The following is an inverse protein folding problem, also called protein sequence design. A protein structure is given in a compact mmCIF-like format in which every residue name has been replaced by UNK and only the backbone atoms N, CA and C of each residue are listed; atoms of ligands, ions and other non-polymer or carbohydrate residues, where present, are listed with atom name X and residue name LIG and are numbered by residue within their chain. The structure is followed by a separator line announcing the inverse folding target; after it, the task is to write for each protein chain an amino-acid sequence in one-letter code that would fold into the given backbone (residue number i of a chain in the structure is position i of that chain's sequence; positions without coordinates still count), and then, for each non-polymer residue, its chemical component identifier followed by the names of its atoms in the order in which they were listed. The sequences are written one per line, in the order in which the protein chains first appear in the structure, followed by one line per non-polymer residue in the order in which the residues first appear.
data_IF_326919097579
#
_entry.id   IF_326919097579
#
_cell.length_a   1.000
_cell.length_b   1.000
_cell.length_c   1.000
_cell.angle_alpha   90.00
_cell.angle_beta   90.00
_cell.angle_gamma   90.00
#
_symmetry.space_group_name_H-M   'P 1'
#
loop_
_entity.id
_entity.type
_entity.pdbx_description
1 polymer ?
#
# COMPACT_ATOMS: atom_id res chain seq x y z
N UNK A 1 15.29 -2.52 15.08
CA UNK A 1 13.71 -2.66 15.26
C UNK A 1 13.27 -2.15 14.72
N UNK A 2 12.96 -1.94 13.62
CA UNK A 2 12.25 -1.51 12.35
C UNK A 2 10.81 -0.99 12.82
N UNK A 3 10.22 -0.10 12.82
CA UNK A 3 8.94 0.53 13.03
C UNK A 3 8.05 -0.57 12.52
N UNK A 4 7.29 -1.42 13.11
CA UNK A 4 6.84 -2.38 12.91
C UNK A 4 4.68 -1.86 13.37
N UNK A 5 4.96 -0.58 13.50
CA UNK A 5 3.76 0.23 13.90
C UNK A 5 2.48 0.86 12.62
N UNK A 6 1.79 0.28 12.29
CA UNK A 6 0.75 0.57 10.98
C UNK A 6 0.69 1.76 11.46
N UNK A 7 0.74 2.65 10.34
CA UNK A 7 0.54 4.05 10.34
C UNK A 7 -0.16 4.66 8.64
N UNK A 8 -0.54 6.02 8.83
CA UNK A 8 -0.90 6.36 7.51
C UNK A 8 0.17 6.88 7.31
N UNK A 9 0.14 6.86 5.48
CA UNK A 9 1.28 7.58 4.45
C UNK A 9 0.46 8.11 3.52
N UNK A 10 1.12 9.01 2.88
CA UNK A 10 0.78 9.63 1.57
C UNK A 10 1.85 9.72 0.95
N UNK A 11 1.61 9.31 -0.47
CA UNK A 11 2.68 8.95 -1.62
C UNK A 11 1.72 9.34 -3.05
N UNK A 12 2.39 8.84 -4.44
CA UNK A 12 2.82 9.11 -5.37
C UNK A 12 2.46 7.65 -5.99
N UNK A 13 1.73 7.26 -7.22
CA UNK A 13 1.99 6.03 -7.53
C UNK A 13 2.88 6.17 -8.89
N UNK A 14 3.77 5.41 -8.78
CA UNK A 14 5.21 5.41 -9.63
C UNK A 14 5.17 4.32 -10.67
N UNK A 15 4.38 3.35 -10.25
CA UNK A 15 4.33 2.37 -11.54
C UNK A 15 3.58 1.39 -11.07
N UNK A 16 3.42 0.60 -12.01
CA UNK A 16 1.75 -0.92 -11.80
C UNK A 16 2.62 -1.86 -12.60
N UNK A 17 2.59 -2.80 -11.53
CA UNK A 17 2.72 -4.13 -12.06
C UNK A 17 1.66 -5.45 -12.14
N UNK A 18 2.00 -6.08 -12.85
CA UNK A 18 0.30 -7.13 -12.65
C UNK A 18 -0.40 -7.95 -11.45
N UNK A 19 0.86 -7.42 -10.59
CA UNK A 19 0.26 -8.23 -9.14
C UNK A 19 0.07 -6.82 -8.14
N UNK A 20 0.38 -5.78 -8.75
CA UNK A 20 -0.31 -4.19 -7.83
C UNK A 20 0.41 -3.52 -8.20
N UNK A 21 0.66 -2.52 -7.59
CA UNK A 21 1.43 -0.74 -7.94
C UNK A 21 2.36 -0.46 -6.92
N UNK A 22 3.12 0.17 -7.36
CA UNK A 22 3.99 1.18 -6.68
C UNK A 22 4.13 2.51 -5.98
N UNK A 23 4.52 2.79 -4.69
CA UNK A 23 3.89 4.32 -4.35
C UNK A 23 5.20 5.08 -3.31
N UNK A 24 6.10 5.67 -3.85
CA UNK A 24 6.84 6.67 -3.39
C UNK A 24 6.10 7.25 -2.33
N UNK A 25 6.65 7.87 -1.06
CA UNK A 25 6.17 8.36 0.23
C UNK A 25 7.20 9.05 0.69
N UNK A 26 8.59 9.26 0.29
CA UNK A 26 9.70 9.35 1.22
C UNK A 26 10.56 8.77 1.58
N UNK A 27 10.20 7.69 2.38
CA UNK A 27 10.79 6.13 2.60
C UNK A 27 11.83 6.07 1.92
N UNK A 28 13.04 5.49 2.44
CA UNK A 28 14.31 5.12 1.51
C UNK A 28 13.59 4.00 -0.01
N UNK A 29 12.57 3.65 0.33
CA UNK A 29 12.36 2.32 -0.68
C UNK A 29 10.52 2.90 -0.92
N UNK A 30 9.93 2.14 -2.13
CA UNK A 30 9.15 2.44 -2.53
C UNK A 30 7.84 1.46 -1.96
N UNK A 31 6.62 1.64 -1.52
CA UNK A 31 6.05 1.04 -0.55
C UNK A 31 5.05 0.07 -2.05
N UNK A 32 4.84 -1.39 -1.99
CA UNK A 32 3.99 -1.70 -2.42
C UNK A 32 2.69 -1.75 -2.27
N UNK A 33 1.36 -1.63 -3.29
CA UNK A 33 0.05 -2.71 -2.69
C UNK A 33 -0.02 -3.64 -3.72
N UNK A 34 0.03 -4.56 -3.30
CA UNK A 34 -0.62 -6.04 -3.86
C UNK A 34 -2.01 -5.86 -4.24
N UNK A 35 -1.92 -6.49 -5.61
CA UNK A 35 -3.81 -6.16 -5.59
C UNK A 35 -4.81 -7.30 -4.45
N UNK A 36 -4.44 -7.94 -4.21
CA UNK A 36 -5.21 -8.14 -2.13
C UNK A 36 -5.81 -6.57 -1.49
N UNK A 37 -4.44 -6.07 -1.23
CA UNK A 37 -5.04 -4.91 -0.72
C UNK A 37 -5.12 -4.22 -1.18
N UNK A 38 -5.81 -4.22 -2.41
CA UNK A 38 -6.60 -3.03 -3.37
C UNK A 38 -8.11 -3.39 -3.50
N UNK A 39 -8.85 -4.70 -3.29
CA UNK A 39 -9.83 -4.83 -3.19
C UNK A 39 -10.99 -4.60 -2.07
N UNK A 40 -11.99 -4.57 -2.33
CA UNK A 40 -12.86 -3.94 -1.42
C UNK A 40 -13.18 -5.46 -0.68
N UNK A 41 -13.50 -6.30 -1.92
CA UNK A 41 -14.15 -7.51 -1.25
C UNK A 41 -13.20 -8.44 -2.41
N UNK A 42 -13.02 -9.61 -1.68
CA UNK A 42 -12.37 -10.58 -1.86
C UNK A 42 -12.54 -11.36 -3.65
N UNK A 43 -13.72 -11.01 -3.48
CA UNK A 43 -14.96 -11.32 -5.42
C UNK A 43 -14.15 -10.84 -6.41
N UNK A 44 -13.66 -9.02 -6.35
CA UNK A 44 -13.30 -8.57 -7.02
C UNK A 44 -11.40 -8.87 -7.80
N UNK A 45 -11.90 -9.49 -9.17
CA UNK A 45 -10.83 -10.45 -9.45
C UNK A 45 -9.69 -9.51 -10.23
N UNK A 46 -10.20 -8.07 -10.61
CA UNK A 46 -9.20 -6.88 -11.07
C UNK A 46 -9.73 -5.32 -10.84
N UNK A 47 -9.35 -4.97 -9.26
CA UNK A 47 -9.87 -3.54 -9.04
C UNK A 47 -8.97 -2.48 -9.74
N UNK A 48 -9.61 -1.63 -10.21
CA UNK A 48 -8.45 -0.81 -11.06
C UNK A 48 -7.71 -0.27 -10.48
N UNK A 49 -6.51 -0.05 -10.68
CA UNK A 49 -5.23 0.70 -9.55
C UNK A 49 -5.15 2.05 -10.05
N UNK A 50 -5.17 2.94 -9.51
CA UNK A 50 -4.84 4.72 -9.24
C UNK A 50 -4.01 5.01 -10.77
N UNK A 51 -4.27 5.44 -10.83
CA UNK A 51 -3.32 6.08 -12.49
C UNK A 51 -2.14 6.67 -11.44
N UNK A 52 -0.98 6.12 -12.26
CA UNK A 52 0.78 6.68 -12.34
C UNK A 52 0.44 8.42 -12.29
N UNK A 53 1.24 8.58 -11.38
CA UNK A 53 1.55 9.73 -10.63
C UNK A 53 0.32 10.62 -10.10
N UNK A 54 -0.89 9.88 -9.60
CA UNK A 54 -1.79 9.98 -9.09
C UNK A 54 -1.17 9.66 -7.26
N UNK A 55 -1.86 10.89 -6.98
CA UNK A 55 -1.71 11.23 -5.31
C UNK A 55 -2.43 10.61 -4.43
N UNK A 56 -2.03 9.45 -3.20
CA UNK A 56 -3.00 8.41 -2.45
C UNK A 56 -2.89 8.67 -1.41
N UNK A 57 -3.61 8.55 -0.30
CA UNK A 57 -3.33 7.94 0.87
C UNK A 57 -3.35 6.33 1.07
N UNK A 58 -2.74 5.99 2.00
CA UNK A 58 -2.10 4.26 2.07
C UNK A 58 -2.02 3.97 3.81
N UNK A 59 -2.39 3.05 4.21
CA UNK A 59 -1.86 2.73 5.59
C UNK A 59 -0.16 1.63 5.16
N UNK A 60 0.74 2.27 5.86
CA UNK A 60 2.34 1.22 5.83
C UNK A 60 1.41 0.15 6.52
N UNK A 61 1.56 -0.95 6.15
CA UNK A 61 1.31 -2.62 7.32
C UNK A 61 2.85 -3.13 7.98
N UNK A 62 3.74 -2.67 7.19
CA UNK A 62 5.29 -2.94 7.84
C UNK A 62 6.38 -3.20 6.72
N UNK A 63 7.58 -3.76 6.96
CA UNK A 63 8.07 -4.24 5.75
C UNK A 63 8.62 -5.91 5.55
N UNK A 64 8.49 -6.42 4.74
CA UNK A 64 8.96 -7.58 4.00
C UNK A 64 10.01 -8.15 5.17
N UNK A 65 10.24 -9.22 5.53
CA UNK A 65 11.60 -9.61 6.06
C UNK A 65 12.81 -9.71 5.04
N UNK A 66 12.22 -10.15 3.93
CA UNK A 66 13.36 -9.91 3.05
C UNK A 66 13.29 -9.26 2.21
N UNK A 67 14.37 -8.15 2.30
CA UNK A 67 14.95 -7.01 1.13
C UNK A 67 14.30 -5.76 1.89
N UNK A 68 13.21 -5.70 2.94
CA UNK A 68 12.89 -4.75 3.60
C UNK A 68 11.79 -3.57 3.01
N UNK A 69 10.94 -4.43 2.24
CA UNK A 69 10.05 -3.34 1.34
C UNK A 69 9.41 -3.49 2.12
N UNK A 70 8.89 -2.14 1.92
CA UNK A 70 7.33 -1.53 2.80
C UNK A 70 6.10 -2.03 1.76
N UNK A 71 4.80 -2.27 2.64
CA UNK A 71 3.99 -3.12 2.38
C UNK A 71 2.97 -2.16 2.68
N UNK A 72 2.29 -1.73 1.58
CA UNK A 72 1.07 -0.63 1.97
C UNK A 72 -0.27 -1.56 1.85
N UNK A 73 -1.24 -0.84 1.97
CA UNK A 73 -3.08 -1.21 1.99
C UNK A 73 -3.79 0.00 1.80
N UNK A 74 -4.80 -0.39 0.42
CA UNK A 74 -5.60 0.92 0.44
C UNK A 74 -7.06 0.29 0.81
N UNK A 75 -6.95 -0.57 1.89
CA UNK A 75 -8.74 -1.42 2.34
C UNK A 75 -8.96 -0.42 2.76
N UNK A 76 -10.42 0.09 2.98
CA UNK A 76 -11.22 0.80 4.37
C UNK A 76 -11.01 0.25 5.98
N UNK A 77 -10.69 -1.16 5.83
CA UNK A 77 -10.41 -1.91 6.98
C UNK A 77 -9.49 -1.42 7.58
N UNK A 78 -8.10 -1.38 6.97
CA UNK A 78 -6.84 -1.35 7.46
C UNK A 78 -6.65 0.23 7.48
N UNK A 79 -7.38 1.30 7.62
CA UNK A 79 -7.83 2.71 7.63
C UNK A 79 -8.65 2.56 9.28
N UNK A 80 -9.45 1.80 9.40
CA UNK A 80 -10.01 1.95 10.57
C UNK A 80 -9.67 1.06 11.64
N UNK A 81 -8.39 0.34 11.33
CA UNK A 81 -7.78 -0.14 12.60
C UNK A 81 -6.60 0.63 12.69
N UNK A 82 -6.86 1.90 12.68
CA UNK A 82 -5.69 2.88 12.92
C UNK A 82 -6.18 3.76 13.78
N UNK A 83 -7.91 3.69 13.85
CA UNK A 83 -8.11 4.67 14.78
C UNK A 83 -8.73 3.93 16.43
N UNK A 84 -8.79 2.86 16.57
CA UNK A 84 -9.30 2.22 17.49
C UNK A 84 -7.99 1.32 18.40
#
# INVERSE_FOLDING_TARGET
MSDLTPRRVRGTVTRHEPYGFYVDFGEKAEGVVVVTMVAQDSSESNPPFPAVGAVIDAVLLGYTEIGGEPRLSVRPQDFESLDE
#
